data_IF_754193858989
#
_entry.id   IF_754193858989
#
_cell.length_a   1.000
_cell.length_b   1.000
_cell.length_c   1.000
_cell.angle_alpha   90.00
_cell.angle_beta   90.00
_cell.angle_gamma   90.00
#
_symmetry.space_group_name_H-M   'P 1'
#
loop_
_entity.id
_entity.type
_entity.pdbx_description
1 polymer ?
#
# COMPACT_ATOMS: atom_id res chain seq x y z
N UNK A 1 11.09 -7.16 -19.92
CA UNK A 1 11.87 -7.71 -18.18
C UNK A 1 11.53 -6.85 -17.61
N UNK A 2 10.64 -7.04 -16.49
CA UNK A 2 10.92 -6.10 -15.17
C UNK A 2 11.74 -6.81 -14.24
N UNK A 3 12.99 -5.97 -13.61
CA UNK A 3 13.60 -6.99 -12.73
C UNK A 3 13.16 -6.78 -11.33
N UNK A 4 14.01 -7.37 -10.65
CA UNK A 4 13.60 -7.22 -8.68
C UNK A 4 13.78 -5.79 -8.45
N UNK A 5 14.60 -5.13 -8.84
CA UNK A 5 14.97 -3.56 -8.55
C UNK A 5 13.59 -2.83 -9.08
N UNK A 6 12.97 -2.78 -10.25
CA UNK A 6 12.34 -2.27 -10.56
C UNK A 6 11.32 -2.69 -9.90
N UNK A 7 10.55 -3.62 -9.68
CA UNK A 7 9.52 -4.25 -8.64
C UNK A 7 9.86 -3.53 -7.26
N UNK A 8 10.73 -3.25 -6.87
CA UNK A 8 11.15 -2.94 -5.51
C UNK A 8 10.95 -1.34 -5.44
N UNK A 9 11.37 -0.62 -6.49
CA UNK A 9 11.68 0.93 -6.39
C UNK A 9 10.35 1.24 -7.16
N UNK A 10 9.07 0.46 -7.42
CA UNK A 10 7.98 0.29 -8.03
C UNK A 10 6.74 0.31 -6.63
N UNK A 11 7.07 -0.62 -5.79
CA UNK A 11 6.75 -1.08 -4.36
C UNK A 11 7.33 0.26 -3.54
N UNK A 12 8.30 0.81 -3.73
CA UNK A 12 8.63 1.79 -2.57
C UNK A 12 7.67 3.54 -3.03
N UNK A 13 7.76 3.47 -4.68
CA UNK A 13 6.59 4.63 -4.94
C UNK A 13 5.47 4.50 -4.60
N UNK A 14 4.69 3.02 -4.45
CA UNK A 14 3.22 2.80 -4.29
C UNK A 14 3.32 3.23 -2.67
N UNK A 15 4.36 2.95 -1.65
CA UNK A 15 4.21 3.80 -0.53
C UNK A 15 4.06 4.60 0.02
N UNK A 16 5.15 5.66 -1.34
CA UNK A 16 5.00 7.10 -1.07
C UNK A 16 3.76 7.33 -1.40
N UNK A 17 3.28 7.23 -2.43
CA UNK A 17 1.99 7.40 -3.18
C UNK A 17 0.69 7.34 -1.97
N UNK A 18 0.97 6.36 -1.21
CA UNK A 18 -0.13 5.68 0.04
C UNK A 18 0.04 6.75 0.81
N UNK A 19 1.73 7.30 1.98
CA UNK A 19 1.76 7.87 2.55
C UNK A 19 0.99 9.44 2.37
N UNK A 20 1.36 9.61 1.19
CA UNK A 20 0.84 11.26 0.44
C UNK A 20 -0.81 11.15 0.58
N UNK A 21 -1.14 10.70 0.14
CA UNK A 21 -2.59 10.45 0.21
C UNK A 21 -3.12 9.89 1.44
N UNK A 22 -2.91 9.33 2.26
CA UNK A 22 -3.15 9.51 3.63
C UNK A 22 -2.57 10.84 4.64
N UNK A 23 -1.56 11.79 4.80
CA UNK A 23 -1.46 12.69 4.69
C UNK A 23 -2.39 13.72 4.33
N UNK A 24 -2.64 13.70 3.47
CA UNK A 24 -3.32 14.57 2.72
C UNK A 24 -4.72 14.49 3.06
N UNK A 25 -5.44 13.41 3.27
CA UNK A 25 -7.07 13.08 3.72
C UNK A 25 -6.81 13.48 4.92
N UNK A 26 -5.61 13.23 6.25
CA UNK A 26 -5.62 13.86 7.74
C UNK A 26 -5.58 14.73 7.59
N UNK A 27 -4.96 15.73 6.51
CA UNK A 27 -4.87 17.45 6.96
C UNK A 27 -6.47 17.80 6.11
N UNK A 28 -7.16 17.17 5.67
CA UNK A 28 -8.60 17.82 5.20
C UNK A 28 -9.88 17.40 6.32
N UNK A 29 -9.60 16.10 6.91
CA UNK A 29 -10.37 15.76 7.72
C UNK A 29 -10.65 16.72 8.75
N UNK A 30 -11.93 16.87 9.40
CA UNK A 30 -12.71 17.28 10.17
C UNK A 30 -12.85 16.56 11.75
N UNK A 31 -13.15 15.21 11.44
CA UNK A 31 -13.47 14.70 12.60
C UNK A 31 -12.11 14.21 13.02
N UNK A 32 -11.92 14.45 14.38
CA UNK A 32 -10.45 14.07 15.09
C UNK A 32 -10.12 12.33 15.24
N UNK A 33 -11.03 11.23 14.83
CA UNK A 33 -10.57 10.05 14.99
C UNK A 33 -9.82 9.58 13.34
N UNK A 34 -10.43 10.60 12.08
CA UNK A 34 -10.26 10.55 10.78
C UNK A 34 -9.22 10.84 10.93
N UNK A 35 -9.07 11.97 11.62
CA UNK A 35 -7.46 12.48 11.28
C UNK A 35 -6.56 11.73 11.90
N UNK A 36 -6.50 10.99 12.89
CA UNK A 36 -5.50 10.28 13.82
C UNK A 36 -5.55 9.05 13.19
N UNK A 37 -6.43 8.45 12.76
CA UNK A 37 -6.37 7.02 11.64
C UNK A 37 -5.93 6.91 10.46
N UNK A 38 -5.92 7.96 9.66
CA UNK A 38 -5.08 8.23 8.18
C UNK A 38 -3.63 9.00 8.72
N UNK A 39 -3.35 9.12 9.87
CA UNK A 39 -1.99 9.65 10.39
C UNK A 39 -1.38 8.53 10.33
N UNK A 40 -1.92 7.73 11.50
CA UNK A 40 -1.55 6.37 11.70
C UNK A 40 -0.87 5.27 10.55
N UNK A 41 -1.89 5.64 9.39
CA UNK A 41 -1.76 4.55 8.38
C UNK A 41 -0.36 5.13 7.44
N UNK A 42 -0.39 6.53 7.90
CA UNK A 42 0.74 7.27 6.74
C UNK A 42 1.99 6.75 7.44
N UNK A 43 2.30 6.73 8.72
CA UNK A 43 3.07 6.28 9.78
C UNK A 43 3.70 4.71 9.71
N UNK A 44 2.74 3.76 9.37
CA UNK A 44 2.36 2.57 8.90
C UNK A 44 3.65 2.69 7.47
N UNK A 45 3.21 3.37 6.49
CA UNK A 45 3.69 3.26 5.00
C UNK A 45 4.73 3.82 5.14
N UNK A 46 5.16 4.54 6.03
CA UNK A 46 6.77 5.33 6.39
C UNK A 46 7.27 4.36 6.70
N UNK A 47 7.03 2.95 7.67
CA UNK A 47 8.02 1.88 8.14
C UNK A 47 8.10 0.84 6.90
N UNK A 48 6.96 0.79 5.70
CA UNK A 48 7.06 -0.24 4.97
C UNK A 48 8.06 0.26 3.77
N UNK A 49 8.21 1.68 3.53
CA UNK A 49 9.08 2.22 2.47
C UNK A 49 10.63 2.02 3.02
N UNK A 50 10.63 2.11 4.30
CA UNK A 50 11.91 2.19 4.81
C UNK A 50 12.27 0.64 5.21
N UNK A 51 11.58 -0.40 4.81
CA UNK A 51 11.48 -1.89 4.81
C UNK A 51 12.25 -2.19 3.44
N UNK A 52 11.78 -1.65 2.73
CA UNK A 52 11.59 -1.54 1.00
C UNK A 52 13.02 -0.93 0.44
N UNK A 53 13.72 -0.11 1.00
CA UNK A 53 14.49 0.12 0.59
C UNK A 53 16.28 -0.25 1.22
N UNK A 54 15.50 -0.77 2.46
CA UNK A 54 16.73 -1.94 2.94
C UNK A 54 16.58 -2.87 2.25
N UNK A 55 16.07 -3.49 1.93
CA UNK A 55 15.77 -5.16 1.58
C UNK A 55 16.07 -4.53 -0.47
N UNK A 56 16.22 -3.46 -1.28
CA UNK A 56 16.85 -2.87 -2.22
C UNK A 56 18.92 -2.65 -2.55
N UNK A 57 18.78 -2.63 -0.20
CA UNK A 57 20.22 -1.93 -0.44
C UNK A 57 21.05 -3.24 -0.52
N UNK A 58 20.21 -4.04 0.31
CA UNK A 58 21.08 -5.21 0.35
C UNK A 58 21.05 -6.80 -0.69
N UNK A 59 22.22 -6.16 -1.48
CA UNK A 59 22.42 -7.17 -2.45
C UNK A 59 22.38 -8.69 -2.45
N UNK A 60 22.24 -8.96 -0.90
CA UNK A 60 22.56 -10.40 -0.88
C UNK A 60 20.62 -11.12 -1.26
N UNK A 61 20.09 -10.53 -0.77
CA UNK A 61 18.24 -10.52 -1.38
C UNK A 61 17.95 -10.44 -2.41
N UNK A 62 18.65 -9.42 -3.52
CA UNK A 62 18.20 -9.60 -4.96
C UNK A 62 18.87 -10.57 -5.58
N UNK A 63 19.51 -11.37 -5.09
CA UNK A 63 20.14 -12.26 -5.91
C UNK A 63 19.46 -13.46 -5.58
N UNK A 64 17.77 -13.81 -5.13
CA UNK A 64 17.22 -14.50 -4.82
C UNK A 64 15.85 -14.55 -5.71
N UNK A 65 16.05 -13.73 -6.73
CA UNK A 65 15.11 -13.26 -7.38
C UNK A 65 14.86 -13.77 -8.53
N UNK A 66 13.96 -14.83 -9.18
CA UNK A 66 13.63 -15.22 -10.76
C UNK A 66 13.67 -13.85 -11.46
N UNK A 67 14.64 -13.96 -12.52
CA UNK A 67 14.79 -12.92 -13.22
C UNK A 67 13.81 -12.72 -14.96
N UNK A 68 12.48 -13.28 -14.63
CA UNK A 68 12.11 -13.18 -15.48
C UNK A 68 10.77 -13.57 -15.30
N UNK A 69 10.39 -13.11 -14.41
CA UNK A 69 8.35 -12.60 -13.59
C UNK A 69 8.31 -11.37 -14.45
N UNK A 70 6.97 -11.66 -14.70
CA UNK A 70 5.80 -10.19 -15.18
C UNK A 70 5.50 -10.26 -14.08
N UNK A 71 5.87 -8.67 -13.59
CA UNK A 71 5.05 -8.52 -12.61
C UNK A 71 3.81 -7.80 -12.98
N UNK A 72 3.57 -7.41 -14.14
CA UNK A 72 2.37 -6.34 -13.97
C UNK A 72 2.18 -5.23 -14.03
N UNK A 73 3.16 -4.38 -13.77
CA UNK A 73 3.52 -2.90 -13.22
C UNK A 73 2.43 -2.13 -14.10
N UNK A 74 2.30 -2.35 -15.67
CA UNK A 74 1.68 -1.66 -16.19
C UNK A 74 0.16 -1.48 -16.29
N UNK A 75 0.00 -2.66 -15.19
CA UNK A 75 -2.09 -2.77 -15.54
C UNK A 75 -2.30 -2.06 -14.54
N UNK A 76 -1.45 -0.58 -13.54
CA UNK A 76 -2.12 -0.25 -12.61
C UNK A 76 -2.97 0.75 -13.12
N UNK A 77 -3.83 1.05 -12.43
CA UNK A 77 -5.25 1.61 -12.73
C UNK A 77 -4.77 3.03 -12.02
N UNK A 78 -5.67 4.17 -13.58
CA UNK A 78 -5.91 5.04 -12.82
C UNK A 78 -6.86 5.13 -11.51
N UNK A 79 -6.12 5.78 -10.38
CA UNK A 79 -6.93 5.95 -9.14
C UNK A 79 -7.46 7.70 -9.34
N UNK A 80 -8.56 8.07 -8.94
CA UNK A 80 -9.19 9.32 -8.94
C UNK A 80 -8.32 10.49 -7.92
N UNK A 81 -7.48 11.60 -9.17
CA UNK A 81 -7.05 12.34 -7.85
C UNK A 81 -7.92 12.81 -6.67
N UNK A 82 -7.51 13.31 -5.34
CA UNK A 82 -7.95 13.65 -4.49
C UNK A 82 -8.81 15.32 -4.87
N UNK A 83 -9.67 15.09 -5.83
CA UNK A 83 -10.20 16.22 -5.80
C UNK A 83 -11.05 17.11 -4.47
N UNK A 84 -11.19 18.08 -4.63
CA UNK A 84 -12.29 18.90 -4.14
C UNK A 84 -13.32 18.75 -3.59
N UNK A 85 -13.69 17.91 -4.36
CA UNK A 85 -15.22 17.18 -3.96
C UNK A 85 -15.32 15.65 -3.79
N UNK A 86 -14.14 15.38 -3.07
CA UNK A 86 -14.21 13.76 -2.78
C UNK A 86 -14.82 13.67 -1.56
N UNK A 87 -15.97 12.82 -1.18
CA UNK A 87 -16.25 12.27 0.05
C UNK A 87 -15.44 11.22 1.15
N UNK A 88 -15.87 11.18 2.27
CA UNK A 88 -15.27 10.64 3.36
C UNK A 88 -15.29 9.06 2.93
N UNK A 89 -16.55 8.59 2.39
CA UNK A 89 -16.45 7.04 1.81
C UNK A 89 -15.98 7.12 0.73
N UNK A 90 -15.83 8.02 0.26
CA UNK A 90 -14.27 7.73 -1.32
C UNK A 90 -13.32 7.79 -1.15
N UNK A 91 -12.69 8.73 -0.33
CA UNK A 91 -11.34 8.36 0.48
C UNK A 91 -11.11 7.15 1.40
N UNK A 92 -12.31 5.96 1.80
CA UNK A 92 -11.87 5.36 2.30
C UNK A 92 -11.56 3.98 1.22
N UNK A 93 -12.80 4.57 0.11
CA UNK A 93 -12.83 3.30 -1.02
C UNK A 93 -11.42 3.33 -1.88
N UNK A 94 -11.01 4.51 -2.21
CA UNK A 94 -9.50 4.27 -2.91
C UNK A 94 -8.55 3.74 -1.98
N UNK A 95 -8.23 4.36 -0.55
CA UNK A 95 -7.69 3.69 0.73
C UNK A 95 -7.13 1.97 0.24
N UNK A 96 -8.71 1.72 0.58
CA UNK A 96 -8.97 0.13 0.45
C UNK A 96 -8.13 -0.43 -0.91
N UNK A 97 -8.13 0.06 -1.85
CA UNK A 97 -7.86 -0.07 -3.26
C UNK A 97 -6.30 -0.24 -3.51
N UNK A 98 -6.05 1.13 -2.58
CA UNK A 98 -4.20 1.31 -2.41
C UNK A 98 -3.62 0.34 -1.53
N UNK A 99 -4.18 -0.39 -0.42
CA UNK A 99 -3.98 -1.54 0.35
C UNK A 99 -4.00 -3.01 -0.16
N UNK A 100 -5.59 -3.26 -1.16
CA UNK A 100 -4.92 -4.22 -1.56
C UNK A 100 -4.58 -4.11 -2.92
N UNK A 101 -4.10 -3.41 -3.52
CA UNK A 101 -2.92 -3.38 -4.84
C UNK A 101 -1.25 -3.57 -3.73
N UNK A 102 -1.06 -3.22 -2.96
CA UNK A 102 0.11 -3.62 -2.01
C UNK A 102 0.15 -5.11 -1.79
N UNK A 103 -0.84 -5.25 -1.12
CA UNK A 103 -0.58 -6.58 -0.61
C UNK A 103 -0.62 -7.65 -1.44
N UNK A 104 -1.67 -7.51 -2.47
CA UNK A 104 -1.35 -8.49 -3.96
C UNK A 104 0.05 -8.38 -4.88
N UNK A 105 0.81 -7.43 -4.49
CA UNK A 105 1.99 -7.07 -5.60
C UNK A 105 3.11 -7.82 -4.12
N UNK A 106 3.22 -7.94 -2.57
CA UNK A 106 3.86 -8.18 -1.72
C UNK A 106 3.56 -9.71 -2.01
N UNK A 107 2.39 -10.18 -2.08
CA UNK A 107 2.44 -11.39 -2.49
C UNK A 107 2.79 -11.97 -3.11
N UNK A 108 2.79 -11.87 -4.68
CA UNK A 108 3.53 -11.81 -6.08
C UNK A 108 5.11 -12.06 -5.42
N UNK A 109 5.76 -11.00 -4.89
CA UNK A 109 6.74 -10.75 -4.79
C UNK A 109 7.52 -12.07 -3.87
N UNK A 110 6.79 -12.41 -2.57
CA UNK A 110 6.51 -13.44 -1.73
C UNK A 110 7.05 -14.40 -2.61
N UNK A 111 6.11 -14.94 -3.67
CA UNK A 111 6.01 -16.17 -4.18
C UNK A 111 7.20 -16.13 -5.83
N UNK A 112 7.55 -15.25 -6.07
CA UNK A 112 8.50 -15.12 -6.91
C UNK A 112 10.12 -15.03 -6.24
N UNK A 113 10.28 -15.12 -4.95
CA UNK A 113 11.58 -14.77 -3.68
C UNK A 113 11.62 -16.62 -3.49
N UNK A 114 13.23 -16.70 -4.10
CA UNK A 114 13.92 -17.84 -3.64
C UNK A 114 14.61 -18.44 -2.02
N UNK A 115 14.76 -17.23 -1.74
CA UNK A 115 15.00 -16.86 -0.09
C UNK A 115 14.01 -16.88 0.84
N UNK A 116 14.24 -17.99 1.94
CA UNK A 116 13.14 -17.98 2.83
C UNK A 116 12.77 -16.49 3.82
N UNK A 117 14.23 -16.00 4.08
CA UNK A 117 14.08 -14.81 4.85
C UNK A 117 13.69 -13.33 4.36
N UNK A 118 13.84 -13.34 3.15
CA UNK A 118 12.78 -12.29 2.12
C UNK A 118 11.24 -12.69 1.68
N UNK A 119 11.06 -13.60 1.12
CA UNK A 119 9.83 -14.31 1.48
C UNK A 119 9.12 -13.81 2.75
N UNK A 120 9.67 -14.58 3.76
CA UNK A 120 8.67 -14.06 4.84
C UNK A 120 8.43 -12.32 5.16
N UNK A 121 9.44 -11.54 4.59
CA UNK A 121 9.25 -10.27 4.75
C UNK A 121 8.04 -9.59 4.02
N UNK A 122 8.25 -10.09 2.70
CA UNK A 122 6.75 -9.97 1.70
C UNK A 122 5.65 -10.55 2.69
N UNK A 123 5.50 -11.95 2.85
CA UNK A 123 4.43 -12.41 3.53
C UNK A 123 4.13 -11.34 4.90
N UNK A 124 4.88 -11.04 5.33
CA UNK A 124 4.60 -10.17 6.56
C UNK A 124 3.60 -8.62 5.92
N UNK A 125 4.63 -8.21 5.32
CA UNK A 125 3.80 -6.64 4.44
C UNK A 125 2.33 -6.90 3.98
N UNK A 126 2.47 -7.67 3.11
CA UNK A 126 1.08 -7.92 2.80
C UNK A 126 -0.41 -8.42 3.92
N UNK A 127 0.44 -9.35 5.08
CA UNK A 127 -0.26 -9.32 6.10
C UNK A 127 -0.76 -8.10 6.67
N UNK A 128 -0.02 -7.30 6.66
CA UNK A 128 -0.35 -6.02 7.08
C UNK A 128 -0.92 -5.16 6.47
N UNK A 129 -1.17 -5.23 4.80
CA UNK A 129 -1.59 -4.54 4.07
C UNK A 129 -3.44 -5.00 4.63
N UNK A 130 -3.53 -6.11 4.59
CA UNK A 130 -4.70 -6.82 4.71
C UNK A 130 -5.52 -6.31 6.03
N UNK A 131 -4.14 -6.16 6.90
CA UNK A 131 -4.99 -5.61 7.85
C UNK A 131 -5.60 -4.11 8.17
N UNK A 132 -4.61 -3.08 7.57
CA UNK A 132 -5.17 -1.80 6.46
C UNK A 132 -6.64 -1.83 6.12
N UNK A 133 -6.41 -2.66 5.22
CA UNK A 133 -7.97 -2.94 4.37
C UNK A 133 -9.01 -2.94 4.87
N UNK A 134 -8.63 -4.25 5.85
CA UNK A 134 -9.76 -4.51 6.97
C UNK A 134 -10.42 -3.25 8.00
N UNK A 135 -9.66 -2.17 8.19
CA UNK A 135 -9.68 -1.30 9.00
C UNK A 135 -10.46 -0.32 8.52
N UNK A 136 -9.94 -0.18 7.14
CA UNK A 136 -11.04 0.90 6.03
C UNK A 136 -11.87 0.33 5.70
N UNK A 137 -12.42 -0.70 5.24
CA UNK A 137 -13.63 -1.57 5.44
C UNK A 137 -14.71 -1.83 6.29
N UNK A 138 -14.18 -0.81 7.61
CA UNK A 138 -14.57 -1.36 8.76
C UNK A 138 -15.69 0.60 8.53
N UNK A 139 -14.42 1.19 8.60
CA UNK A 139 -14.71 2.56 8.31
C UNK A 139 -15.54 3.04 7.16
N UNK A 140 -15.08 2.52 6.03
CA UNK A 140 -15.83 2.96 4.74
C UNK A 140 -17.41 2.42 5.21
N UNK A 141 -17.59 1.83 5.76
CA UNK A 141 -19.48 0.86 6.00
C UNK A 141 -19.54 1.62 7.06
N UNK A 142 -19.18 2.31 8.28
CA UNK A 142 -19.54 3.06 8.98
C UNK A 142 -20.08 4.25 8.56
N UNK A 143 -19.22 5.13 7.70
CA UNK A 143 -19.14 6.41 6.99
C UNK A 143 -20.04 6.59 5.61
N UNK A 144 -20.42 5.15 4.62
CA UNK A 144 -21.16 5.38 3.94
C UNK A 144 -22.62 5.28 4.44
N UNK A 145 -22.89 4.42 5.66
CA UNK A 145 -24.07 4.37 6.43
C UNK A 145 -24.83 5.90 6.78
N UNK A 146 -23.70 6.65 7.28
CA UNK A 146 -23.50 7.91 7.73
C UNK A 146 -24.40 8.64 6.93
N UNK A 147 -23.67 8.74 5.51
CA UNK A 147 -23.90 9.77 4.51
C UNK A 147 -24.85 9.54 3.88
N UNK A 148 -25.89 7.80 3.85
CA UNK A 148 -27.08 7.96 3.84
C UNK A 148 -28.93 8.40 3.74
N UNK A 149 -28.41 9.29 4.97
CA UNK A 149 -29.66 9.56 5.75
C UNK A 149 -29.34 11.39 5.61
#
# INVERSE_FOLDING_TARGET
MNTYEEIINYAIGKEIEAQNFYKDVAAKATESFIKEMFTAFAEEEKKHETILKNILENKTIGANFKATSDYGISKTVEKPDVSGGMTLADAFALAMKNEEEAMNMYLKLAADCDSAEARKVFEDLATMEKGHKFKMESAYTETAYAEAW
#
